data_IF_912198595447
#
_entry.id   IF_912198595447
#
_cell.length_a   1.000
_cell.length_b   1.000
_cell.length_c   1.000
_cell.angle_alpha   90.00
_cell.angle_beta   90.00
_cell.angle_gamma   90.00
#
_symmetry.space_group_name_H-M   'P 1'
#
loop_
_entity.id
_entity.type
_entity.pdbx_description
1 polymer ?
#
# COMPACT_ATOMS: atom_id res chain seq x y z
N UNK A 1 -22.86 1.11 56.09
CA UNK A 1 -22.37 1.66 57.30
C UNK A 1 -21.50 0.80 57.89
N UNK A 2 -20.37 1.68 58.35
CA UNK A 2 -19.73 2.79 58.54
C UNK A 2 -18.92 3.63 57.75
N UNK A 3 -18.47 4.14 57.07
CA UNK A 3 -18.26 5.77 57.30
C UNK A 3 -16.97 6.01 58.21
N UNK A 4 -16.18 6.58 57.70
CA UNK A 4 -15.18 8.08 58.19
C UNK A 4 -13.62 7.27 57.81
N UNK A 5 -13.47 8.72 57.39
CA UNK A 5 -13.20 10.22 56.71
C UNK A 5 -11.75 10.45 57.81
N UNK A 6 -11.21 11.61 57.20
CA UNK A 6 -10.35 12.18 57.02
C UNK A 6 -8.72 12.32 56.46
N UNK A 7 -8.63 13.21 55.25
CA UNK A 7 -7.96 14.76 55.81
C UNK A 7 -6.49 14.43 54.97
N UNK A 8 -6.02 15.30 54.44
CA UNK A 8 -4.79 15.72 54.15
C UNK A 8 -4.16 16.77 52.88
N UNK A 9 -5.53 17.81 53.24
CA UNK A 9 -4.84 18.47 51.57
C UNK A 9 -3.41 18.66 51.98
N UNK A 10 -2.54 19.09 50.22
CA UNK A 10 -1.45 19.92 50.35
C UNK A 10 -1.19 20.44 48.99
N UNK A 11 -1.38 21.52 48.79
CA UNK A 11 -0.68 22.34 47.84
C UNK A 11 0.79 22.09 47.67
N UNK A 12 1.18 21.89 46.24
CA UNK A 12 2.46 22.25 45.39
C UNK A 12 2.10 23.03 44.47
N UNK A 13 2.19 24.70 44.41
CA UNK A 13 2.52 25.33 43.19
C UNK A 13 3.63 25.67 42.99
N UNK A 14 4.40 25.06 41.95
CA UNK A 14 5.55 25.80 41.07
C UNK A 14 5.46 26.48 39.99
N UNK A 15 5.96 27.34 40.12
CA UNK A 15 5.69 28.46 38.62
C UNK A 15 7.18 28.05 37.64
N UNK A 16 6.43 28.80 36.52
CA UNK A 16 7.68 29.03 35.45
C UNK A 16 7.75 28.03 34.83
N UNK A 17 7.02 27.97 32.96
CA UNK A 17 7.45 28.97 32.18
C UNK A 17 8.59 28.99 31.58
N UNK A 18 8.69 28.22 30.29
CA UNK A 18 9.27 28.50 28.86
C UNK A 18 9.35 27.45 28.12
N UNK A 19 9.39 27.26 26.69
CA UNK A 19 8.72 28.01 25.91
C UNK A 19 8.25 26.76 24.86
N UNK A 20 7.34 27.38 23.99
CA UNK A 20 6.74 26.79 22.31
C UNK A 20 8.00 26.02 21.91
N UNK A 21 9.11 24.71 21.72
CA UNK A 21 9.72 24.58 20.78
C UNK A 21 8.92 23.78 19.51
N UNK A 22 8.46 24.69 18.98
CA UNK A 22 7.65 24.52 17.52
C UNK A 22 9.41 23.74 16.75
N UNK A 23 9.57 22.71 16.30
CA UNK A 23 10.77 21.89 15.67
C UNK A 23 9.82 20.99 14.64
N UNK A 24 9.09 21.79 13.52
CA UNK A 24 9.21 21.23 12.55
C UNK A 24 8.95 19.67 11.83
N UNK A 25 7.28 19.66 12.59
CA UNK A 25 6.45 19.06 10.99
C UNK A 25 7.02 19.48 10.08
N UNK A 26 8.14 18.45 9.73
CA UNK A 26 8.51 18.78 8.00
C UNK A 26 7.07 17.75 7.40
N UNK A 27 6.34 19.28 6.27
CA UNK A 27 5.39 18.79 5.39
C UNK A 27 6.74 18.62 4.38
N UNK A 28 6.86 17.24 4.35
CA UNK A 28 6.68 17.04 3.17
C UNK A 28 5.65 17.32 1.73
N UNK A 29 6.41 18.22 1.32
CA UNK A 29 4.88 18.86 0.82
C UNK A 29 4.94 17.82 -0.82
N UNK A 30 3.81 17.06 -0.42
CA UNK A 30 3.54 16.18 -1.60
C UNK A 30 3.36 17.09 -2.80
N UNK A 31 4.23 17.50 -3.70
CA UNK A 31 4.18 17.91 -4.97
C UNK A 31 3.45 16.86 -6.41
N UNK A 32 3.14 15.70 -5.27
CA UNK A 32 2.48 14.91 -6.55
C UNK A 32 0.80 15.68 -7.14
N UNK A 33 0.70 16.64 -6.80
CA UNK A 33 -0.92 17.17 -7.55
C UNK A 33 -0.20 17.76 -8.46
N UNK A 34 0.79 18.09 -9.04
CA UNK A 34 1.65 18.75 -10.14
C UNK A 34 1.83 17.91 -11.84
N UNK A 35 2.09 16.58 -10.99
CA UNK A 35 2.27 15.56 -12.48
C UNK A 35 0.62 15.26 -12.68
N UNK A 36 0.65 15.22 -13.93
CA UNK A 36 -0.79 14.95 -15.08
C UNK A 36 -1.07 13.17 -14.57
N UNK A 37 -2.36 13.12 -15.17
CA UNK A 37 -2.70 11.93 -14.82
C UNK A 37 -2.17 10.82 -15.61
N UNK A 38 -1.82 11.20 -17.24
CA UNK A 38 -1.59 10.19 -18.15
C UNK A 38 0.48 10.08 -17.91
N UNK A 39 0.82 10.87 -17.08
CA UNK A 39 2.35 11.12 -16.63
C UNK A 39 2.40 9.45 -15.50
N UNK A 40 1.19 10.10 -14.54
CA UNK A 40 0.91 8.96 -13.61
C UNK A 40 0.81 7.31 -14.15
N UNK A 41 -0.02 7.10 -14.99
CA UNK A 41 -0.33 5.99 -15.99
C UNK A 41 0.92 5.37 -16.27
N UNK A 42 1.89 6.63 -16.61
CA UNK A 42 2.66 6.05 -17.86
C UNK A 42 3.70 5.30 -16.53
N UNK A 43 3.74 6.26 -15.38
CA UNK A 43 4.88 5.03 -14.59
C UNK A 43 4.28 4.33 -13.94
N UNK A 44 2.89 4.29 -13.68
CA UNK A 44 2.72 2.77 -13.28
C UNK A 44 2.34 1.52 -13.97
N UNK A 45 2.04 1.98 -15.25
CA UNK A 45 2.57 0.65 -16.47
C UNK A 45 4.01 0.24 -16.34
N UNK A 46 5.39 1.16 -16.03
CA UNK A 46 6.43 0.86 -16.07
C UNK A 46 6.20 -0.14 -14.37
N UNK A 47 5.84 0.47 -13.95
CA UNK A 47 6.05 -0.06 -12.51
C UNK A 47 5.32 -1.88 -12.32
N UNK A 48 4.12 -1.98 -12.83
CA UNK A 48 3.55 -2.97 -13.27
C UNK A 48 4.25 -4.08 -14.08
N UNK A 49 5.18 -3.74 -14.95
CA UNK A 49 5.59 -4.29 -15.99
C UNK A 49 6.87 -5.22 -14.84
N UNK A 50 7.68 -4.01 -14.34
CA UNK A 50 8.83 -4.64 -13.70
C UNK A 50 8.18 -5.75 -12.60
N UNK A 51 7.38 -5.33 -11.88
CA UNK A 51 7.02 -5.95 -10.77
C UNK A 51 6.51 -7.25 -11.73
N UNK A 52 5.56 -7.37 -12.33
CA UNK A 52 5.44 -8.93 -13.51
C UNK A 52 6.82 -9.28 -13.39
N UNK A 53 7.93 -8.96 -13.95
CA UNK A 53 9.22 -9.49 -14.15
C UNK A 53 9.94 -10.26 -12.76
N UNK A 54 10.01 -9.44 -12.06
CA UNK A 54 10.43 -9.54 -10.14
C UNK A 54 9.11 -11.24 -9.70
N UNK A 55 7.98 -10.58 -9.91
CA UNK A 55 7.32 -12.08 -9.36
C UNK A 55 7.19 -13.05 -10.02
N UNK A 56 7.20 -13.08 -11.11
CA UNK A 56 7.66 -14.73 -12.22
C UNK A 56 8.98 -14.96 -11.90
N UNK A 57 9.93 -14.41 -11.17
CA UNK A 57 11.13 -14.59 -10.66
C UNK A 57 11.76 -15.09 -9.35
N UNK A 58 9.85 -15.33 -8.84
CA UNK A 58 10.36 -15.52 -7.34
C UNK A 58 9.84 -17.37 -7.65
N UNK A 59 10.65 -18.13 -7.27
CA UNK A 59 10.66 -19.53 -6.97
C UNK A 59 9.54 -20.31 -5.57
N UNK A 60 9.14 -19.34 -5.10
CA UNK A 60 7.58 -19.73 -3.35
C UNK A 60 7.68 -18.13 -3.76
N UNK A 61 5.82 -18.60 -3.31
CA UNK A 61 5.22 -17.21 -3.22
C UNK A 61 4.60 -17.77 -1.37
N UNK A 62 5.70 -18.10 -0.52
CA UNK A 62 4.83 -18.56 1.04
C UNK A 62 6.01 -17.64 1.73
N UNK A 63 5.14 -16.97 2.73
CA UNK A 63 5.29 -16.52 3.88
C UNK A 63 4.14 -17.51 4.55
N UNK A 64 4.70 -18.30 5.38
CA UNK A 64 3.70 -18.95 6.12
C UNK A 64 2.46 -19.66 5.54
N UNK A 65 2.19 -20.91 6.12
CA UNK A 65 1.11 -21.83 6.80
C UNK A 65 -0.51 -21.86 5.61
N UNK A 66 -0.30 -21.52 4.73
CA UNK A 66 -1.65 -21.58 3.39
C UNK A 66 -1.21 -22.81 2.77
N UNK A 67 -1.68 -24.01 2.92
CA UNK A 67 -1.57 -25.47 2.20
C UNK A 67 -1.88 -25.50 0.90
N UNK A 68 -3.16 -24.71 0.61
CA UNK A 68 -3.81 -24.69 -0.48
C UNK A 68 -3.63 -24.55 -1.77
N UNK A 69 -2.11 -23.62 -2.20
CA UNK A 69 -1.87 -23.36 -3.42
C UNK A 69 -0.13 -24.25 -3.76
N UNK A 70 0.57 -25.23 -2.84
CA UNK A 70 1.17 -25.42 -2.55
C UNK A 70 1.65 -27.11 -3.96
N UNK A 71 1.37 -26.31 -5.45
CA UNK A 71 1.35 -26.97 -6.74
C UNK A 71 1.54 -26.01 -7.72
N UNK A 72 1.28 -24.55 -7.93
CA UNK A 72 1.37 -23.53 -8.73
C UNK A 72 2.81 -22.89 -8.38
N UNK A 73 3.42 -22.55 -9.45
CA UNK A 73 4.61 -21.93 -9.15
C UNK A 73 3.99 -19.96 -9.58
N UNK A 74 4.51 -19.55 -9.11
CA UNK A 74 4.19 -18.18 -9.00
C UNK A 74 3.96 -17.46 -10.51
N UNK A 75 4.43 -17.93 -11.87
CA UNK A 75 4.25 -17.22 -12.56
C UNK A 75 3.54 -18.02 -13.76
N UNK A 76 2.83 -19.29 -13.35
CA UNK A 76 1.49 -20.03 -13.47
C UNK A 76 0.33 -19.11 -12.67
N UNK A 77 0.46 -19.09 -11.65
CA UNK A 77 -0.48 -18.13 -11.10
C UNK A 77 -0.86 -16.84 -11.66
N UNK A 78 0.24 -16.28 -12.08
CA UNK A 78 0.16 -14.93 -12.55
C UNK A 78 -0.73 -15.27 -13.72
N UNK A 79 -0.15 -15.96 -14.51
CA UNK A 79 -0.44 -15.94 -16.18
C UNK A 79 -2.02 -16.41 -15.89
N UNK A 80 -2.91 -17.29 -15.13
CA UNK A 80 -3.86 -17.25 -14.93
C UNK A 80 -4.47 -15.75 -14.54
N UNK A 81 -4.18 -15.15 -13.64
CA UNK A 81 -4.37 -13.75 -13.03
C UNK A 81 -4.74 -12.82 -14.25
N UNK A 82 -3.79 -12.46 -15.53
CA UNK A 82 -3.68 -12.50 -16.48
C UNK A 82 -4.86 -12.59 -17.45
N UNK A 83 -5.21 -13.82 -17.95
CA UNK A 83 -5.84 -14.59 -18.60
C UNK A 83 -7.57 -14.41 -18.46
N UNK A 84 -7.49 -13.90 -16.54
CA UNK A 84 -8.70 -13.54 -15.74
C UNK A 84 -9.02 -12.51 -16.01
N UNK A 85 -8.06 -11.27 -16.08
CA UNK A 85 -8.39 -10.01 -15.79
C UNK A 85 -8.36 -9.31 -17.59
N UNK A 86 -7.65 -9.94 -18.14
CA UNK A 86 -7.81 -9.66 -19.55
C UNK A 86 -6.53 -8.86 -19.85
N UNK A 87 -6.47 -7.96 -21.20
CA UNK A 87 -5.21 -7.28 -21.53
C UNK A 87 -5.16 -5.77 -20.79
N UNK A 88 -3.95 -5.23 -20.51
CA UNK A 88 -3.41 -4.15 -20.04
C UNK A 88 -3.75 -3.24 -20.38
N UNK A 89 -4.78 -2.20 -20.21
CA UNK A 89 -5.27 -0.88 -20.58
C UNK A 89 -4.33 0.00 -20.95
N UNK A 90 -4.58 0.88 -22.11
CA UNK A 90 -3.20 1.82 -22.35
C UNK A 90 -3.46 2.93 -21.52
N UNK A 91 -2.25 3.60 -21.43
CA UNK A 91 -1.81 5.12 -20.24
C UNK A 91 -3.11 5.78 -20.86
N UNK A 92 -3.86 5.92 -22.04
CA UNK A 92 -5.04 6.77 -21.79
C UNK A 92 -5.87 6.85 -21.48
N UNK A 93 -5.89 5.60 -20.97
CA UNK A 93 -7.15 5.13 -19.91
C UNK A 93 -6.67 4.68 -18.53
N UNK A 94 -6.87 6.15 -17.57
CA UNK A 94 -5.70 6.08 -16.48
C UNK A 94 -7.16 5.26 -15.39
N UNK A 95 -8.04 5.19 -15.49
CA UNK A 95 -8.87 4.28 -14.69
C UNK A 95 -8.61 3.54 -15.04
N UNK A 96 -8.72 3.15 -16.29
CA UNK A 96 -9.03 1.26 -16.42
C UNK A 96 -7.76 0.61 -15.93
N UNK A 97 -6.71 1.34 -16.28
CA UNK A 97 -5.24 1.10 -15.99
C UNK A 97 -4.86 0.72 -14.22
N UNK A 98 -5.62 1.83 -13.55
CA UNK A 98 -5.41 1.43 -11.76
C UNK A 98 -6.43 0.15 -11.69
N UNK A 99 -7.45 0.35 -12.04
CA UNK A 99 -8.29 -1.21 -11.54
C UNK A 99 -7.54 -2.03 -11.86
N UNK A 100 -7.14 -2.43 -13.34
CA UNK A 100 -6.62 -3.44 -13.85
C UNK A 100 -5.31 -3.84 -12.78
N UNK A 101 -4.48 -2.49 -12.32
CA UNK A 101 -3.43 -3.19 -11.81
C UNK A 101 -3.43 -3.51 -10.49
N UNK A 102 -4.69 -2.68 -9.90
CA UNK A 102 -5.05 -3.14 -8.37
C UNK A 102 -5.15 -4.88 -8.52
N UNK A 103 -6.01 -5.07 -9.35
CA UNK A 103 -7.03 -6.62 -9.51
C UNK A 103 -5.36 -7.43 -9.74
N UNK A 104 -4.40 -7.09 -10.87
CA UNK A 104 -3.44 -8.06 -10.39
C UNK A 104 -2.74 -8.08 -9.64
N UNK A 105 -2.05 -6.86 -9.26
CA UNK A 105 -1.43 -6.71 -7.64
C UNK A 105 -1.84 -7.81 -6.50
N UNK A 106 -3.25 -7.69 -6.14
CA UNK A 106 -4.25 -8.30 -5.33
C UNK A 106 -5.27 -9.46 -5.79
N UNK A 107 -4.60 -10.63 -6.58
CA UNK A 107 -5.55 -11.60 -6.88
C UNK A 107 -6.03 -13.00 -5.82
N UNK A 108 -4.97 -12.70 -4.67
CA UNK A 108 -5.75 -13.85 -3.55
C UNK A 108 -5.41 -13.24 -1.90
N UNK A 109 -6.24 -12.77 -1.23
CA UNK A 109 -5.59 -12.31 -0.01
C UNK A 109 -4.42 -13.07 0.66
N UNK A 110 -4.30 -14.37 0.61
CA UNK A 110 -3.17 -14.93 1.12
C UNK A 110 -1.81 -15.12 0.70
N UNK A 111 -1.65 -14.47 -0.48
CA UNK A 111 -0.14 -14.23 -0.99
C UNK A 111 1.05 -13.87 -0.07
N UNK A 112 0.31 -12.52 0.51
CA UNK A 112 1.06 -12.03 1.47
C UNK A 112 2.32 -11.02 0.32
N UNK A 113 2.03 -10.68 -0.90
CA UNK A 113 3.06 -10.06 -1.97
C UNK A 113 2.85 -8.70 -2.38
N UNK A 114 1.62 -8.48 -2.15
CA UNK A 114 1.08 -6.86 -2.34
C UNK A 114 0.14 -6.50 -0.98
N UNK A 115 0.01 -5.14 -0.67
CA UNK A 115 -0.54 -4.49 0.42
C UNK A 115 -1.77 -4.66 -0.36
N UNK A 116 -3.11 -4.99 0.32
CA UNK A 116 -4.52 -5.08 -0.16
C UNK A 116 -4.93 -3.54 -0.56
N UNK A 117 -5.01 -3.40 -1.61
CA UNK A 117 -5.47 -1.85 -2.13
C UNK A 117 -6.56 -1.58 -2.66
N UNK A 118 -7.59 -2.58 -3.26
CA UNK A 118 -8.91 -2.83 -4.11
C UNK A 118 -9.87 -1.84 -3.49
N UNK A 119 -10.19 -1.68 -2.02
CA UNK A 119 -11.20 -1.23 -1.17
C UNK A 119 -10.72 0.13 -1.60
N UNK A 120 -9.25 0.96 -1.23
CA UNK A 120 -8.81 2.13 -1.51
C UNK A 120 -9.26 2.45 -2.99
N UNK A 121 -9.32 2.17 -3.58
CA UNK A 121 -9.01 2.10 -5.48
C UNK A 121 -10.48 2.36 -5.80
N UNK A 122 -11.16 1.70 -5.26
CA UNK A 122 -12.49 1.79 -5.69
C UNK A 122 -13.27 3.20 -4.99
N UNK A 123 -12.97 3.17 -3.48
CA UNK A 123 -13.48 4.89 -2.88
C UNK A 123 -12.82 5.98 -3.36
N UNK A 124 -11.62 5.44 -4.24
CA UNK A 124 -11.28 7.50 -4.54
C UNK A 124 -11.71 7.77 -5.82
N UNK A 125 -11.98 9.22 -5.70
CA UNK A 125 -12.83 10.32 -6.15
C UNK A 125 -12.12 10.21 -7.78
N UNK A 126 -11.03 10.32 -8.21
CA UNK A 126 -10.87 10.72 -9.29
C UNK A 126 -9.55 9.48 -10.09
N UNK A 127 -8.90 9.73 -10.99
CA UNK A 127 -8.06 8.50 -11.42
C UNK A 127 -7.05 8.92 -11.29
N UNK A 128 -6.43 10.03 -10.77
CA UNK A 128 -5.16 10.55 -10.36
C UNK A 128 -4.47 10.08 -9.22
N UNK A 129 -5.82 9.41 -8.17
CA UNK A 129 -5.63 9.70 -7.10
C UNK A 129 -5.85 7.90 -6.83
N UNK A 130 -6.65 7.24 -7.82
CA UNK A 130 -6.48 5.65 -7.83
C UNK A 130 -5.20 5.22 -8.38
N UNK A 131 -4.40 5.83 -9.36
CA UNK A 131 -3.21 5.59 -9.89
C UNK A 131 -1.87 5.93 -8.56
N UNK A 132 -2.15 6.51 -7.89
CA UNK A 132 -1.64 6.49 -7.00
C UNK A 132 -1.54 5.90 -5.77
N UNK A 133 -2.76 5.17 -5.20
CA UNK A 133 -3.15 4.31 -4.36
C UNK A 133 -2.52 3.02 -5.05
N UNK A 134 -2.26 2.44 -6.30
CA UNK A 134 -1.73 1.43 -6.73
C UNK A 134 -0.44 1.65 -7.24
N UNK A 135 0.15 2.81 -7.28
CA UNK A 135 1.88 2.96 -7.44
C UNK A 135 2.22 2.74 -6.05
N UNK A 136 2.03 3.07 -5.03
CA UNK A 136 2.10 3.15 -3.46
C UNK A 136 2.16 1.42 -3.10
N UNK A 137 1.16 0.98 -3.20
CA UNK A 137 0.99 -0.80 -3.46
C UNK A 137 1.98 -1.41 -3.96
N UNK A 138 2.17 -1.43 -5.33
CA UNK A 138 3.03 -1.98 -6.45
C UNK A 138 4.63 -1.63 -6.05
N UNK A 139 4.49 -0.39 -5.38
CA UNK A 139 6.23 -0.14 -4.82
C UNK A 139 6.74 -0.72 -3.41
N UNK A 140 5.66 -0.75 -3.13
CA UNK A 140 6.18 -1.42 -1.21
C UNK A 140 5.87 -3.19 -1.80
N UNK A 141 5.37 -3.92 -2.57
CA UNK A 141 5.35 -5.36 -3.48
C UNK A 141 6.57 -5.41 -4.18
N UNK A 142 7.34 -4.53 -4.96
CA UNK A 142 8.56 -4.48 -5.22
C UNK A 142 10.13 -4.44 -4.14
N UNK A 143 9.75 -3.58 -3.36
CA UNK A 143 10.74 -3.34 -2.08
C UNK A 143 10.93 -4.63 -1.80
N UNK A 144 9.67 -5.29 -0.92
CA UNK A 144 9.10 -6.82 -0.39
C UNK A 144 9.78 -7.71 -1.30
N UNK A 145 9.45 -7.83 -2.73
CA UNK A 145 10.47 -8.79 -3.45
C UNK A 145 11.80 -8.84 -3.75
N UNK A 146 12.45 -7.67 -3.45
CA UNK A 146 13.71 -7.71 -3.68
C UNK A 146 14.43 -7.70 -2.35
N UNK A 147 14.25 -7.51 -1.32
CA UNK A 147 14.98 -6.97 -0.14
C UNK A 147 14.30 -8.31 1.08
N UNK A 148 13.38 -9.24 0.80
CA UNK A 148 12.61 -9.54 1.63
C UNK A 148 11.63 -8.93 2.97
N UNK A 149 11.88 -7.65 2.79
CA UNK A 149 10.95 -7.21 3.37
C UNK A 149 9.93 -7.09 3.94
N UNK A 150 9.16 -7.30 5.12
CA UNK A 150 7.78 -7.23 5.50
C UNK A 150 6.50 -6.27 4.85
N UNK A 151 5.32 -6.38 4.12
CA UNK A 151 4.51 -5.56 3.60
C UNK A 151 4.13 -4.64 4.86
N UNK A 152 4.75 -4.60 6.26
CA UNK A 152 4.03 -3.86 7.43
C UNK A 152 3.78 -2.37 7.33
#
# INVERSE_FOLDING_TARGET
LWEDELVGENNLSFTSEDPLDGCDAGAMSEDSSLISAPTKAQALSILLDLWLELIRKQETLVRSDVALCARLTPDVLISHVLDDIGPKPPTSAPTALSLWGASLINPLPSLGVAPECRGSVLEAVDSAERLAIVTRACERSIRSLRDGSPLI
#
